data_IF_695819285633
#
_entry.id   IF_695819285633
#
_cell.length_a   1.000
_cell.length_b   1.000
_cell.length_c   1.000
_cell.angle_alpha   90.00
_cell.angle_beta   90.00
_cell.angle_gamma   90.00
#
_symmetry.space_group_name_H-M   'P 1'
#
loop_
_entity.id
_entity.type
_entity.pdbx_description
1 polymer ?
#
# COMPACT_ATOMS: atom_id res chain seq x y z
N UNK A 1 -48.37 -1.19 26.68
CA UNK A 1 -47.45 -1.16 25.46
C UNK A 1 -46.98 0.06 25.45
N UNK A 2 -45.42 0.35 25.87
CA UNK A 2 -45.08 1.72 25.87
C UNK A 2 -44.48 1.93 24.13
N UNK A 3 -44.63 2.89 23.06
CA UNK A 3 -43.79 2.93 22.07
C UNK A 3 -42.46 3.49 22.27
N UNK A 4 -41.75 2.65 21.94
CA UNK A 4 -40.04 2.89 21.76
C UNK A 4 -40.00 3.77 20.39
N UNK A 5 -39.51 5.32 20.60
CA UNK A 5 -39.77 6.21 19.86
C UNK A 5 -38.66 5.70 18.91
N UNK A 6 -38.84 5.38 17.47
CA UNK A 6 -37.93 5.11 16.37
C UNK A 6 -37.16 5.94 16.43
N UNK A 7 -37.25 6.91 16.57
CA UNK A 7 -35.94 8.00 16.79
C UNK A 7 -34.83 7.61 17.56
N UNK A 8 -34.61 6.40 18.23
CA UNK A 8 -33.85 5.54 19.19
C UNK A 8 -32.72 5.03 18.07
N UNK A 9 -33.09 4.48 17.38
CA UNK A 9 -33.11 3.54 16.08
C UNK A 9 -32.14 4.49 14.90
N UNK A 10 -32.57 5.01 14.89
CA UNK A 10 -32.18 5.95 13.88
C UNK A 10 -30.75 6.29 14.40
N UNK A 11 -30.77 6.99 15.61
CA UNK A 11 -29.08 7.55 16.00
C UNK A 11 -28.08 6.31 16.42
N UNK A 12 -28.40 4.78 16.60
CA UNK A 12 -27.12 3.67 16.49
C UNK A 12 -27.10 3.52 15.11
N UNK A 13 -28.31 3.61 13.38
CA UNK A 13 -28.03 3.62 12.45
C UNK A 13 -26.58 4.93 12.03
N UNK A 14 -26.10 5.49 12.50
CA UNK A 14 -25.07 6.62 11.93
C UNK A 14 -23.62 5.56 12.86
N UNK A 15 -23.37 4.33 12.69
CA UNK A 15 -22.42 3.36 13.00
C UNK A 15 -21.56 3.87 12.19
N UNK A 16 -21.07 5.27 12.39
CA UNK A 16 -19.28 4.70 12.76
C UNK A 16 -19.05 4.18 11.25
N UNK A 17 -18.63 4.68 10.07
CA UNK A 17 -17.76 4.77 9.16
C UNK A 17 -16.28 4.54 9.67
N UNK A 18 -15.80 4.26 10.23
CA UNK A 18 -14.25 3.88 10.71
C UNK A 18 -13.76 3.59 9.67
N UNK A 19 -13.33 4.42 8.47
CA UNK A 19 -12.51 4.24 7.47
C UNK A 19 -10.95 3.80 7.96
N UNK A 20 -11.10 2.27 7.86
CA UNK A 20 -9.15 1.64 8.58
C UNK A 20 -8.83 1.72 7.30
N UNK A 21 -8.15 3.42 7.16
CA UNK A 21 -6.32 3.82 6.64
C UNK A 21 -5.64 2.73 7.08
N UNK A 22 -5.33 2.00 5.98
CA UNK A 22 -4.27 0.80 5.99
C UNK A 22 -2.62 1.83 5.82
N UNK A 23 -2.35 2.19 7.13
CA UNK A 23 -1.21 2.94 6.77
C UNK A 23 -0.20 2.32 6.13
N UNK A 24 0.40 2.16 5.11
CA UNK A 24 1.35 1.91 4.56
C UNK A 24 2.50 1.67 5.14
N UNK A 25 3.61 0.66 5.59
CA UNK A 25 4.42 0.93 6.26
C UNK A 25 5.47 1.25 5.48
N UNK A 26 5.82 2.16 5.31
CA UNK A 26 7.27 3.81 4.57
C UNK A 26 8.69 3.12 5.10
N UNK A 27 9.25 2.41 3.66
CA UNK A 27 10.27 2.43 3.66
C UNK A 27 11.47 2.64 3.16
N UNK A 28 12.03 4.01 3.38
CA UNK A 28 13.13 4.60 2.93
C UNK A 28 14.78 4.36 2.57
N UNK A 29 15.00 4.41 1.79
CA UNK A 29 16.83 4.42 1.52
C UNK A 29 17.13 4.12 -0.15
N UNK A 30 18.26 4.15 -0.12
CA UNK A 30 18.58 3.93 -2.13
C UNK A 30 18.54 2.51 -2.30
N UNK A 31 18.22 2.59 -3.20
CA UNK A 31 18.02 1.44 -4.24
C UNK A 31 19.13 0.41 -4.84
N UNK A 32 19.51 -0.35 -4.40
CA UNK A 32 20.79 -1.06 -4.51
C UNK A 32 20.38 -1.93 -5.77
N UNK A 33 19.70 -2.63 -5.78
CA UNK A 33 19.40 -3.38 -7.02
C UNK A 33 17.85 -3.63 -7.26
N UNK A 34 17.66 -3.31 -8.34
CA UNK A 34 15.88 -4.28 -8.93
C UNK A 34 16.24 -5.67 -9.91
N UNK A 35 15.54 -6.22 -9.40
CA UNK A 35 15.31 -7.49 -10.56
C UNK A 35 14.02 -8.12 -10.80
N UNK A 36 13.87 -7.51 -12.09
CA UNK A 36 12.21 -7.57 -12.64
C UNK A 36 12.02 -9.50 -12.84
N UNK A 37 13.20 -10.52 -13.26
CA UNK A 37 13.11 -11.46 -13.38
C UNK A 37 12.83 -12.28 -11.67
N UNK A 38 13.26 -11.57 -10.84
CA UNK A 38 13.06 -12.07 -9.22
C UNK A 38 11.75 -11.37 -8.74
N UNK A 39 11.08 -10.36 -9.37
CA UNK A 39 9.90 -9.08 -9.00
C UNK A 39 10.46 -8.89 -7.62
N UNK A 40 11.77 -8.39 -7.66
CA UNK A 40 12.64 -7.78 -6.03
C UNK A 40 13.27 -6.26 -6.21
N UNK A 41 12.96 -5.64 -5.24
CA UNK A 41 13.29 -4.33 -5.01
C UNK A 41 14.76 -4.42 -3.83
N UNK A 42 15.71 -4.21 -3.64
CA UNK A 42 16.75 -4.17 -2.18
C UNK A 42 16.79 -2.60 -2.30
N UNK A 43 16.43 -2.14 -0.96
CA UNK A 43 17.01 -0.81 -0.38
C UNK A 43 18.10 -0.89 0.49
N UNK A 44 18.89 -0.04 0.65
CA UNK A 44 19.59 -0.10 1.59
C UNK A 44 19.30 1.37 2.58
N UNK A 45 18.67 1.22 3.34
CA UNK A 45 18.12 2.50 4.24
C UNK A 45 19.41 2.98 5.25
N UNK A 46 19.27 4.22 5.12
CA UNK A 46 20.07 5.70 5.47
C UNK A 46 20.95 4.83 6.86
N UNK A 47 20.07 4.46 7.49
CA UNK A 47 21.11 3.18 8.86
C UNK A 47 21.92 2.41 8.16
N UNK A 48 22.60 2.21 7.20
CA UNK A 48 23.03 1.21 6.12
C UNK A 48 22.50 -0.65 6.59
N UNK A 49 21.39 -0.43 6.79
CA UNK A 49 20.64 -1.79 6.94
C UNK A 49 19.79 -2.29 5.30
N UNK A 50 20.50 -3.32 4.73
CA UNK A 50 19.49 -3.67 3.38
C UNK A 50 18.25 -4.05 4.07
N UNK A 51 17.38 -4.35 2.62
CA UNK A 51 15.84 -4.89 3.21
C UNK A 51 15.73 -5.44 1.64
N UNK A 52 15.33 -6.55 1.29
CA UNK A 52 14.70 -7.13 0.00
C UNK A 52 13.01 -7.22 0.53
N UNK A 53 12.16 -6.43 -0.63
CA UNK A 53 10.76 -6.69 -1.25
C UNK A 53 10.33 -7.89 -2.29
N UNK A 54 9.64 -8.24 -2.18
CA UNK A 54 8.90 -9.25 -3.42
C UNK A 54 7.60 -8.00 -3.67
N UNK A 55 7.92 -8.11 -4.61
CA UNK A 55 6.53 -7.38 -5.57
C UNK A 55 6.05 -8.14 -5.88
N UNK A 56 4.43 -8.52 -5.14
CA UNK A 56 3.32 -9.56 -5.68
C UNK A 56 3.08 -8.96 -7.03
N UNK A 57 2.86 -9.87 -7.57
CA UNK A 57 2.20 -9.84 -9.16
C UNK A 57 0.77 -9.68 -9.65
N UNK A 58 0.10 -9.12 -8.43
CA UNK A 58 -1.15 -8.73 -8.38
C UNK A 58 -1.31 -7.23 -7.98
N UNK A 59 -0.25 -6.45 -7.68
CA UNK A 59 -0.21 -5.22 -7.36
C UNK A 59 0.27 -4.26 -8.84
N UNK A 60 -1.20 -3.22 -8.62
CA UNK A 60 -0.92 -2.33 -9.55
C UNK A 60 0.45 -1.40 -9.80
N UNK A 61 1.21 -1.42 -10.65
CA UNK A 61 2.83 -0.39 -10.91
C UNK A 61 2.07 0.49 -11.82
N UNK A 62 2.92 1.44 -11.21
CA UNK A 62 2.81 2.46 -11.88
C UNK A 62 4.02 3.57 -12.29
N UNK A 63 4.21 3.86 -13.73
CA UNK A 63 5.21 4.93 -13.67
C UNK A 63 4.78 6.78 -14.36
N UNK A 64 5.74 7.54 -13.15
CA UNK A 64 4.75 8.78 -13.57
C UNK A 64 3.92 8.80 -13.68
N UNK A 65 2.81 8.26 -12.51
CA UNK A 65 1.06 8.04 -12.74
C UNK A 65 0.74 7.39 -13.91
N UNK A 66 1.35 6.96 -14.81
CA UNK A 66 0.51 6.05 -15.61
C UNK A 66 0.73 4.58 -15.15
N UNK A 67 -0.33 3.38 -15.38
CA UNK A 67 0.27 2.12 -15.41
C UNK A 67 1.57 1.64 -15.99
N UNK A 68 2.51 0.94 -15.64
CA UNK A 68 3.81 0.23 -15.89
C UNK A 68 3.96 -1.21 -15.42
N UNK A 69 4.42 -1.84 -16.39
CA UNK A 69 5.19 -3.00 -16.26
C UNK A 69 6.19 -3.07 -15.10
N UNK A 70 6.64 -4.16 -13.69
CA UNK A 70 7.63 -3.97 -12.84
C UNK A 70 8.74 -4.12 -13.76
N UNK A 71 8.75 -5.04 -14.80
CA UNK A 71 9.81 -4.98 -16.10
C UNK A 71 10.48 -3.42 -16.40
N UNK A 72 9.84 -2.81 -16.50
CA UNK A 72 10.68 -1.86 -16.88
C UNK A 72 11.19 -1.04 -16.28
N UNK A 73 11.86 -1.27 -14.68
CA UNK A 73 12.48 -0.56 -13.85
C UNK A 73 13.87 -1.15 -13.84
N UNK A 74 13.92 -2.10 -14.69
CA UNK A 74 15.22 -3.15 -14.61
C UNK A 74 16.39 -2.29 -15.04
N UNK A 75 15.95 -1.74 -16.00
CA UNK A 75 16.90 -0.91 -17.20
C UNK A 75 16.34 0.47 -16.84
N UNK A 76 17.58 1.39 -16.57
CA UNK A 76 17.52 2.80 -16.48
C UNK A 76 17.45 3.73 -17.28
N UNK A 77 16.10 4.19 -17.94
CA UNK A 77 15.98 4.90 -18.76
C UNK A 77 15.33 6.42 -18.34
#
# INVERSE_FOLDING_TARGET
MRSVSRLSLLVSLLAISVSSRVEAAIFSGEIQSVSAAQKQVVIKSSQGKEKSFLIPADVPVTFNGKPAEFEQFEIGQ
#
